data_IF_179762411310
#
_entry.id   IF_179762411310
#
_cell.length_a   1.000
_cell.length_b   1.000
_cell.length_c   1.000
_cell.angle_alpha   90.00
_cell.angle_beta   90.00
_cell.angle_gamma   90.00
#
_symmetry.space_group_name_H-M   'P 1'
#
loop_
_entity.id
_entity.type
_entity.pdbx_description
1 polymer ?
#
# COMPACT_ATOMS: atom_id res chain seq x y z
N UNK A 1 21.73 20.13 -6.88
CA UNK A 1 20.40 19.41 -6.47
C UNK A 1 20.04 18.25 -8.15
N UNK A 2 20.53 17.03 -7.70
CA UNK A 2 20.27 16.51 -8.83
C UNK A 2 18.59 16.07 -9.17
N UNK A 3 18.47 16.35 -9.87
CA UNK A 3 16.75 15.69 -10.17
C UNK A 3 16.66 14.56 -11.21
N UNK A 4 16.19 13.37 -10.50
CA UNK A 4 15.77 12.45 -11.02
C UNK A 4 14.50 12.26 -11.13
N UNK A 5 13.69 12.76 -11.22
CA UNK A 5 12.13 12.70 -11.35
C UNK A 5 11.53 11.62 -11.93
N UNK A 6 10.71 10.64 -11.23
CA UNK A 6 10.01 9.99 -11.94
C UNK A 6 8.41 10.68 -12.26
N UNK A 7 7.89 10.61 -13.31
CA UNK A 7 6.50 11.28 -13.93
C UNK A 7 5.42 11.29 -12.50
N UNK A 8 5.91 10.78 -10.82
CA UNK A 8 5.10 10.66 -10.16
C UNK A 8 5.44 11.31 -9.02
N UNK A 9 6.59 12.06 -8.85
CA UNK A 9 7.52 12.34 -7.51
C UNK A 9 9.15 13.05 -7.86
N UNK A 10 8.76 14.45 -7.22
CA UNK A 10 10.24 14.78 -7.06
C UNK A 10 11.04 14.56 -5.51
N UNK A 11 12.03 13.70 -6.27
CA UNK A 11 13.00 13.68 -5.23
C UNK A 11 14.05 14.33 -5.33
N UNK A 12 14.72 14.38 -4.01
CA UNK A 12 15.92 15.58 -3.64
C UNK A 12 16.65 14.89 -2.31
N UNK A 13 17.41 15.51 -2.35
CA UNK A 13 18.28 15.24 -0.82
C UNK A 13 18.42 16.54 0.04
N UNK A 14 18.37 16.98 0.93
CA UNK A 14 18.59 17.77 1.89
C UNK A 14 19.36 17.52 3.33
N UNK A 15 20.75 17.91 3.63
CA UNK A 15 20.93 17.65 4.66
C UNK A 15 21.36 16.09 5.18
N UNK A 16 21.37 15.12 4.39
CA UNK A 16 21.44 14.30 4.32
C UNK A 16 20.16 13.10 4.77
N UNK A 17 19.40 14.56 4.38
CA UNK A 17 17.74 13.27 4.20
C UNK A 17 17.49 13.34 3.14
N UNK A 18 16.69 12.40 2.51
CA UNK A 18 15.52 12.09 1.42
C UNK A 18 14.13 12.58 1.38
N UNK A 19 13.95 13.97 0.73
CA UNK A 19 13.08 14.52 0.58
C UNK A 19 12.08 13.89 -0.58
N UNK A 20 11.11 13.21 -0.45
CA UNK A 20 10.06 12.19 -1.69
C UNK A 20 8.32 12.94 -1.75
N UNK A 21 8.71 14.17 -2.77
CA UNK A 21 7.92 14.96 -2.73
C UNK A 21 6.54 14.18 -4.29
N UNK A 22 5.15 13.87 -3.57
CA UNK A 22 4.55 13.37 -4.43
C UNK A 22 3.36 14.45 -4.87
N UNK A 23 3.47 14.44 -6.39
CA UNK A 23 2.51 15.39 -7.07
C UNK A 23 0.92 15.01 -6.90
N UNK A 24 1.10 13.68 -6.77
CA UNK A 24 -0.46 12.88 -6.03
C UNK A 24 -0.57 12.32 -5.37
N UNK A 25 -1.88 12.21 -4.20
CA UNK A 25 -1.52 11.68 -2.71
C UNK A 25 -0.92 10.43 -3.09
N UNK A 26 -1.68 9.69 -4.14
CA UNK A 26 -0.84 7.95 -4.16
C UNK A 26 -0.99 7.51 -5.88
N UNK A 27 -0.43 7.28 -6.12
CA UNK A 27 -0.18 6.34 -7.77
C UNK A 27 -1.44 5.23 -7.64
N UNK A 28 -2.82 5.06 -7.95
CA UNK A 28 -3.73 4.40 -8.89
C UNK A 28 -3.97 4.04 -10.20
N UNK A 29 -4.16 2.59 -10.31
CA UNK A 29 -3.71 2.20 -11.72
C UNK A 29 -5.52 2.30 -11.96
N UNK A 30 -6.13 2.22 -11.26
CA UNK A 30 -7.95 2.53 -11.20
C UNK A 30 -8.21 3.89 -11.08
N UNK A 31 -8.44 4.73 -12.23
CA UNK A 31 -8.46 6.43 -12.55
C UNK A 31 -10.13 6.37 -11.20
N UNK A 32 -10.81 5.60 -11.41
CA UNK A 32 -11.87 5.60 -10.54
C UNK A 32 -11.26 5.75 -8.72
N UNK A 33 -11.17 4.60 -8.45
CA UNK A 33 -10.43 4.41 -7.19
C UNK A 33 -9.54 5.49 -6.49
N UNK A 34 -8.25 6.24 -7.33
CA UNK A 34 -7.93 7.56 -7.69
C UNK A 34 -9.28 8.47 -7.03
N UNK A 35 -9.88 8.99 -8.07
CA UNK A 35 -10.53 9.78 -7.81
C UNK A 35 -11.27 10.24 -6.94
N UNK A 36 -11.95 9.29 -5.93
CA UNK A 36 -12.36 8.50 -5.11
C UNK A 36 -11.64 8.78 -3.51
N UNK A 37 -10.84 8.01 -3.71
CA UNK A 37 -9.43 8.51 -2.75
C UNK A 37 -9.39 9.99 -2.25
N UNK A 38 -8.51 10.59 -3.74
CA UNK A 38 -8.70 12.06 -3.51
C UNK A 38 -9.26 12.85 -2.92
N UNK A 39 -10.70 12.60 -3.57
CA UNK A 39 -11.65 13.63 -3.24
C UNK A 39 -11.97 13.31 -1.58
N UNK A 40 -11.90 11.94 -1.27
CA UNK A 40 -12.44 11.78 0.44
C UNK A 40 -10.88 12.44 1.14
N UNK A 41 -9.73 12.46 0.69
CA UNK A 41 -8.44 12.45 1.32
C UNK A 41 -8.72 14.60 1.38
N UNK A 42 -8.83 14.93 0.24
CA UNK A 42 -8.78 16.49 0.43
C UNK A 42 -9.79 17.39 0.54
N UNK A 43 -10.95 16.60 0.95
CA UNK A 43 -11.74 16.82 1.62
C UNK A 43 -11.56 17.14 3.49
N UNK A 44 -10.76 16.30 3.85
CA UNK A 44 -10.64 16.39 5.09
C UNK A 44 -9.80 17.76 5.43
N UNK A 45 -9.42 17.95 6.74
CA UNK A 45 -9.21 18.81 7.36
C UNK A 45 -7.75 18.51 7.96
N UNK A 46 -6.49 19.15 7.35
CA UNK A 46 -5.34 19.39 7.95
C UNK A 46 -5.03 19.14 9.36
N UNK A 47 -4.64 17.40 9.84
CA UNK A 47 -3.90 17.46 11.25
C UNK A 47 -2.75 18.25 11.30
N UNK A 48 -2.02 17.88 12.43
CA UNK A 48 -1.12 18.49 13.21
C UNK A 48 -0.37 17.31 13.95
N UNK A 49 0.66 17.02 14.12
CA UNK A 49 1.89 16.06 15.15
C UNK A 49 2.46 17.32 15.49
N UNK A 50 3.06 17.18 17.18
CA UNK A 50 4.16 17.61 17.52
C UNK A 50 5.65 16.81 17.55
N UNK A 51 6.51 17.29 16.28
CA UNK A 51 8.17 17.04 16.13
C UNK A 51 9.13 17.90 16.75
N UNK A 52 9.68 17.78 18.26
CA UNK A 52 10.51 18.96 18.72
C UNK A 52 9.95 20.34 19.09
N UNK A 53 8.76 20.45 19.43
CA UNK A 53 8.46 21.70 19.60
C UNK A 53 7.48 21.88 18.19
N UNK A 54 7.75 21.38 17.11
CA UNK A 54 7.04 22.44 16.25
C UNK A 54 5.96 21.16 15.62
N UNK A 55 5.13 22.23 14.77
CA UNK A 55 3.24 21.64 14.60
C UNK A 55 3.48 21.09 13.32
N UNK A 56 3.68 19.86 12.82
CA UNK A 56 3.67 19.47 11.39
C UNK A 56 2.79 18.91 11.04
N UNK A 57 2.16 19.85 9.99
CA UNK A 57 0.93 18.86 8.99
C UNK A 57 0.93 17.86 8.33
N UNK A 58 -0.21 16.78 8.38
CA UNK A 58 -0.22 15.48 8.48
C UNK A 58 -1.54 15.18 7.81
N UNK A 59 -2.20 14.09 7.37
CA UNK A 59 -3.47 13.82 7.03
C UNK A 59 -4.43 13.56 8.33
N UNK A 60 -5.70 13.84 8.57
CA UNK A 60 -6.32 13.24 9.68
C UNK A 60 -6.37 11.86 9.96
N UNK A 61 -6.21 11.10 11.01
CA UNK A 61 -6.18 9.98 11.33
C UNK A 61 -6.40 8.57 10.74
N UNK A 62 -7.76 8.57 10.33
CA UNK A 62 -8.04 7.68 9.67
C UNK A 62 -7.72 7.63 8.20
N UNK A 63 -7.60 8.83 7.44
CA UNK A 63 -6.94 9.00 6.39
C UNK A 63 -5.64 8.86 6.14
N UNK A 64 -5.09 9.08 7.32
CA UNK A 64 -3.15 8.34 7.42
C UNK A 64 -3.41 7.28 7.34
N UNK A 65 -3.97 6.34 8.17
CA UNK A 65 -3.75 5.09 8.10
C UNK A 65 -4.34 4.20 6.83
N UNK A 66 -5.47 4.79 5.74
CA UNK A 66 -5.90 4.46 4.89
C UNK A 66 -4.66 4.87 3.73
N UNK A 67 -4.03 5.77 3.71
CA UNK A 67 -3.20 6.54 2.68
C UNK A 67 -2.11 5.42 3.26
N UNK A 68 -1.80 5.28 4.24
CA UNK A 68 -0.03 4.19 4.64
C UNK A 68 -0.88 3.38 3.77
N UNK A 69 -1.88 2.29 4.33
CA UNK A 69 -2.27 0.75 3.96
C UNK A 69 -2.29 1.09 2.57
N UNK A 70 -2.51 1.85 1.77
CA UNK A 70 -2.75 1.72 0.25
C UNK A 70 -1.55 1.98 -0.27
N UNK A 71 -0.64 2.60 0.13
CA UNK A 71 0.59 2.76 -0.36
C UNK A 71 1.65 1.15 -0.10
N UNK A 72 1.03 0.78 1.22
CA UNK A 72 1.63 -0.99 1.57
C UNK A 72 1.11 -1.52 0.57
N UNK A 73 0.17 -1.70 0.22
CA UNK A 73 -0.89 -2.30 -0.39
C UNK A 73 -0.27 -2.98 -1.98
N UNK A 74 -0.28 -0.80 -2.39
CA UNK A 74 0.69 -0.96 -3.68
C UNK A 74 1.85 -1.71 -4.03
N UNK A 75 2.98 -1.36 -2.99
CA UNK A 75 4.04 -1.79 -2.85
C UNK A 75 4.02 -3.85 -3.09
N UNK A 76 3.22 -4.04 -2.10
CA UNK A 76 3.17 -5.40 -1.50
C UNK A 76 2.73 -6.14 -3.00
N UNK A 77 1.72 -5.64 -3.79
CA UNK A 77 1.39 -6.04 -5.32
C UNK A 77 2.02 -5.92 -6.63
N UNK A 78 3.10 -5.15 -6.40
CA UNK A 78 4.06 -4.68 -7.27
C UNK A 78 5.41 -4.69 -7.13
N UNK A 79 6.36 -4.85 -5.91
CA UNK A 79 7.38 -5.25 -5.50
C UNK A 79 7.84 -6.22 -4.51
N UNK A 80 6.83 -6.26 -3.45
CA UNK A 80 7.22 -6.20 -2.28
C UNK A 80 7.00 -5.39 -1.22
N UNK A 81 6.92 -5.74 -0.12
CA UNK A 81 7.00 -4.65 1.31
C UNK A 81 7.70 -5.91 2.04
N UNK A 82 8.76 -4.62 3.14
CA UNK A 82 8.81 -4.97 4.36
C UNK A 82 8.25 -4.79 5.62
N UNK A 83 8.87 -5.26 6.36
CA UNK A 83 7.70 -5.76 7.63
C UNK A 83 7.95 -4.20 8.58
N UNK A 84 8.95 -3.63 7.97
CA UNK A 84 8.68 -1.95 8.45
C UNK A 84 7.60 -1.29 8.27
N UNK A 85 7.18 -1.25 7.07
CA UNK A 85 5.74 -0.39 6.72
C UNK A 85 4.42 -1.03 7.48
N UNK A 86 4.65 -2.79 7.79
CA UNK A 86 3.63 -3.24 8.04
C UNK A 86 3.39 -2.68 10.20
N UNK A 87 4.79 -2.26 10.31
CA UNK A 87 5.02 -1.90 11.53
C UNK A 87 4.26 -0.51 11.68
N UNK A 88 4.77 0.20 11.10
CA UNK A 88 3.95 1.77 10.54
C UNK A 88 2.19 1.99 10.44
N UNK A 89 1.76 0.73 9.78
CA UNK A 89 0.82 0.86 10.24
C UNK A 89 -0.25 0.51 11.40
N UNK A 90 0.67 -0.17 11.80
CA UNK A 90 0.17 -0.66 13.29
C UNK A 90 -0.04 0.26 14.06
N UNK A 91 1.55 1.68 13.92
CA UNK A 91 1.37 2.45 15.00
C UNK A 91 0.55 3.62 14.82
N UNK A 92 0.25 3.74 13.90
CA UNK A 92 -1.11 4.20 13.15
C UNK A 92 -2.40 4.04 13.31
N UNK A 93 -2.38 2.61 13.58
CA UNK A 93 -3.61 1.95 14.52
C UNK A 93 -3.64 2.33 15.18
N UNK A 94 -2.97 2.16 16.40
CA UNK A 94 -2.45 2.16 17.72
C UNK A 94 -2.94 3.92 18.23
N UNK A 95 -2.09 4.87 17.03
CA UNK A 95 -2.73 6.02 18.00
C UNK A 95 -4.08 6.55 17.44
N UNK A 96 -4.49 6.11 16.54
CA UNK A 96 -5.77 6.05 16.02
C UNK A 96 -7.07 5.64 16.77
N UNK A 97 -6.57 4.65 17.53
CA UNK A 97 -7.57 3.68 17.92
C UNK A 97 -7.14 3.19 19.81
N UNK A 98 -7.10 4.12 20.20
CA UNK A 98 -6.26 4.12 21.95
C UNK A 98 -7.14 2.91 22.79
N UNK A 99 -6.50 1.92 23.20
CA UNK A 99 -6.93 1.23 23.87
C UNK A 99 -8.17 1.76 24.95
N UNK A 100 -9.51 1.50 25.49
CA UNK A 100 -10.35 2.02 26.10
C UNK A 100 -11.22 3.85 25.58
N UNK A 101 -11.01 3.76 24.12
CA UNK A 101 -11.51 4.92 23.58
C UNK A 101 -13.37 4.58 23.01
N UNK A 102 -13.78 5.31 23.88
CA UNK A 102 -15.31 5.21 23.50
C UNK A 102 -15.83 5.47 22.13
N UNK A 103 -15.04 6.25 21.90
CA UNK A 103 -14.88 6.64 20.15
C UNK A 103 -14.81 6.00 19.45
N UNK A 104 -14.17 4.68 19.93
CA UNK A 104 -13.21 3.85 18.88
C UNK A 104 -14.50 3.03 17.81
N UNK A 105 -15.66 2.71 18.15
CA UNK A 105 -16.55 2.28 17.45
C UNK A 105 -17.21 2.55 16.01
N UNK A 106 -17.09 4.15 16.60
CA UNK A 106 -17.76 5.38 15.94
C UNK A 106 -16.41 5.66 14.54
N UNK A 107 -15.25 5.67 14.86
CA UNK A 107 -14.08 5.72 14.38
C UNK A 107 -14.18 4.53 13.09
N UNK A 108 -14.05 3.20 13.45
CA UNK A 108 -14.07 2.07 12.66
C UNK A 108 -14.91 2.04 11.88
N UNK A 109 -16.27 2.50 12.27
CA UNK A 109 -17.77 3.03 11.20
C UNK A 109 -17.28 3.59 10.20
N UNK A 110 -16.95 4.97 10.67
CA UNK A 110 -16.11 5.77 9.25
C UNK A 110 -14.79 5.03 8.79
N UNK A 111 -14.14 4.85 9.21
CA UNK A 111 -13.09 3.91 8.73
C UNK A 111 -13.11 2.70 7.48
N UNK A 112 -14.42 1.92 8.26
CA UNK A 112 -15.17 1.01 7.16
C UNK A 112 -15.88 1.59 5.63
N UNK A 113 -16.37 2.83 5.54
CA UNK A 113 -17.19 3.70 4.78
C UNK A 113 -16.38 3.83 3.62
N UNK A 114 -14.64 4.68 4.56
CA UNK A 114 -13.81 5.31 3.83
C UNK A 114 -13.64 4.19 2.71
N UNK A 115 -12.95 2.82 3.53
CA UNK A 115 -12.50 1.41 2.86
C UNK A 115 -13.20 1.10 1.63
N UNK A 116 -15.13 1.13 2.23
CA UNK A 116 -16.00 0.53 0.93
C UNK A 116 -15.79 1.49 0.00
N UNK A 117 -15.81 2.69 -0.05
CA UNK A 117 -16.07 3.82 -1.51
C UNK A 117 -14.93 3.86 -2.32
N UNK A 118 -13.57 3.53 -1.27
CA UNK A 118 -12.67 2.94 -2.36
C UNK A 118 -12.39 1.62 -2.93
N UNK A 119 -12.74 0.95 -2.15
CA UNK A 119 -13.17 -0.51 -2.43
C UNK A 119 -11.71 -1.34 -2.11
N UNK A 120 -11.48 -0.74 -0.83
CA UNK A 120 -10.19 -1.86 0.20
C UNK A 120 -10.56 -2.47 1.32
N UNK A 121 -11.64 -2.27 1.76
CA UNK A 121 -12.71 -2.88 2.39
C UNK A 121 -12.04 -4.49 2.83
N UNK A 122 -11.65 -5.10 1.63
CA UNK A 122 -11.09 -7.00 1.72
C UNK A 122 -9.83 -6.49 2.31
N UNK A 123 -9.11 -5.95 1.86
CA UNK A 123 -7.68 -5.74 1.38
C UNK A 123 -6.79 -5.70 2.95
N UNK A 124 -7.97 -4.33 3.21
CA UNK A 124 -7.74 -3.76 4.21
C UNK A 124 -7.88 -5.25 5.44
N UNK A 125 -8.88 -5.60 5.62
CA UNK A 125 -9.15 -6.71 6.80
C UNK A 125 -8.04 -8.05 6.52
N UNK A 126 -7.50 -8.43 5.49
CA UNK A 126 -6.68 -9.09 5.24
C UNK A 126 -5.21 -9.18 5.78
N UNK A 127 -4.68 -7.42 5.97
CA UNK A 127 -3.64 -6.87 6.10
C UNK A 127 -3.95 -6.83 7.70
N UNK A 128 -5.58 -6.51 8.70
CA UNK A 128 -5.04 -6.58 10.03
C UNK A 128 -5.31 -8.14 10.32
N UNK A 129 -5.67 -8.81 9.44
CA UNK A 129 -5.21 -10.02 10.27
C UNK A 129 -4.33 -10.58 10.11
N UNK A 130 -3.05 -9.79 9.32
CA UNK A 130 -1.61 -10.13 9.35
C UNK A 130 -1.48 -9.36 11.00
N UNK A 131 -1.55 -8.20 11.39
CA UNK A 131 -0.99 -7.10 12.06
C UNK A 131 -1.50 -7.63 13.59
N UNK A 132 -2.54 -8.70 13.37
CA UNK A 132 -3.20 -9.12 14.32
C UNK A 132 -2.63 -10.66 15.38
N UNK A 133 -2.00 -11.69 13.98
CA UNK A 133 -1.96 -12.88 14.19
C UNK A 133 -0.25 -12.79 14.10
N UNK A 134 0.26 -11.87 13.49
CA UNK A 134 1.94 -11.69 13.27
C UNK A 134 2.93 -10.72 14.07
N UNK A 135 2.36 -9.50 14.54
CA UNK A 135 2.62 -8.27 14.76
C UNK A 135 1.95 -7.85 16.37
N UNK A 136 0.83 -8.91 16.96
CA UNK A 136 0.38 -9.29 18.13
C UNK A 136 -0.10 -7.68 18.32
N UNK A 137 -0.94 -6.71 17.08
CA UNK A 137 -2.00 -5.68 17.62
C UNK A 137 -3.24 -6.21 17.74
N UNK A 138 -3.51 -5.99 19.06
CA UNK A 138 -4.56 -6.11 20.20
C UNK A 138 -5.54 -5.52 19.37
N UNK A 139 -6.17 -4.41 18.85
CA UNK A 139 -7.19 -3.74 18.97
C UNK A 139 -7.32 -3.70 16.91
N UNK A 140 -8.08 -4.29 16.34
CA UNK A 140 -8.44 -3.85 15.15
C UNK A 140 -9.86 -3.55 14.96
N UNK A 141 -9.89 -2.26 14.37
CA UNK A 141 -10.98 -1.55 13.52
C UNK A 141 -12.10 -2.03 13.15
N UNK A 142 -11.74 -2.96 12.09
CA UNK A 142 -12.57 -3.70 10.85
C UNK A 142 -13.25 -5.16 11.64
N UNK A 143 -12.27 -5.94 11.98
CA UNK A 143 -12.67 -6.80 12.45
C UNK A 143 -13.12 -8.09 11.25
N UNK A 144 -11.94 -8.58 11.19
CA UNK A 144 -12.05 -9.52 9.49
C UNK A 144 -13.05 -10.65 9.67
N UNK A 145 -13.97 -11.03 8.59
CA UNK A 145 -14.46 -12.56 8.32
C UNK A 145 -13.79 -12.28 7.00
N UNK A 146 -12.36 -12.99 6.81
CA UNK A 146 -11.51 -13.71 5.46
C UNK A 146 -11.06 -14.71 5.81
N UNK A 147 -10.30 -15.29 4.39
CA UNK A 147 -9.87 -16.37 4.93
C UNK A 147 -8.61 -16.20 5.19
N UNK A 148 -7.99 -16.79 5.98
CA UNK A 148 -6.71 -16.76 6.61
C UNK A 148 -5.29 -17.93 5.42
N UNK A 149 -5.79 -18.40 4.31
CA UNK A 149 -5.02 -18.19 2.93
C UNK A 149 -4.49 -17.23 2.53
N UNK A 150 -5.41 -15.67 2.54
CA UNK A 150 -4.60 -14.47 2.23
C UNK A 150 -3.51 -13.73 3.75
N UNK A 151 -4.28 -14.11 4.82
CA UNK A 151 -3.02 -13.27 5.73
C UNK A 151 -1.83 -14.08 5.43
N UNK A 152 -1.72 -15.51 4.83
CA UNK A 152 -0.46 -16.29 4.91
C UNK A 152 0.28 -15.79 3.64
N UNK A 153 -0.53 -15.75 2.58
CA UNK A 153 0.08 -15.88 1.29
C UNK A 153 0.78 -13.88 1.23
N UNK A 154 0.31 -12.88 1.98
CA UNK A 154 0.74 -12.02 2.48
C UNK A 154 2.08 -11.89 3.14
N UNK A 155 1.85 -12.94 3.99
CA UNK A 155 2.81 -12.57 5.38
C UNK A 155 4.69 -14.17 4.62
N UNK A 156 3.93 -14.61 3.74
CA UNK A 156 5.07 -15.28 3.08
C UNK A 156 5.87 -14.43 1.63
N UNK A 157 4.71 -13.40 1.24
CA UNK A 157 5.66 -12.41 0.08
C UNK A 157 6.69 -11.47 1.11
N UNK A 158 5.79 -10.73 2.43
CA UNK A 158 6.97 -10.00 3.35
C UNK A 158 8.56 -10.89 3.78
N UNK A 159 8.18 -11.86 4.18
CA UNK A 159 9.28 -12.99 4.07
C UNK A 159 10.30 -12.99 3.31
N UNK A 160 9.82 -13.49 1.68
CA UNK A 160 10.49 -13.51 0.24
C UNK A 160 10.82 -12.01 -0.29
N UNK A 161 10.06 -11.09 -0.27
CA UNK A 161 10.34 -10.17 -1.17
C UNK A 161 10.69 -9.10 -0.39
N UNK A 162 10.57 -9.01 1.14
CA UNK A 162 10.81 -7.98 2.39
C UNK A 162 12.44 -6.64 1.53
N UNK A 163 12.16 -5.38 2.00
CA UNK A 163 12.66 -4.69 1.02
C UNK A 163 12.85 -4.58 -0.66
N UNK A 164 11.13 -4.28 -1.06
CA UNK A 164 11.54 -4.16 -2.29
C UNK A 164 11.89 -4.91 -2.96
N UNK A 165 11.42 -6.74 -2.85
CA UNK A 165 12.59 -7.55 -3.34
C UNK A 165 13.67 -7.49 -3.81
N UNK A 166 14.65 -6.54 -2.77
CA UNK A 166 16.21 -6.15 -3.23
C UNK A 166 17.01 -7.87 -3.08
N UNK A 167 16.25 -8.55 -2.02
CA UNK A 167 17.05 -9.73 -1.25
C UNK A 167 16.39 -11.17 -2.14
N UNK A 168 15.09 -11.13 -2.10
CA UNK A 168 13.83 -12.31 -2.76
C UNK A 168 14.46 -12.78 -4.47
N UNK A 169 14.76 -12.04 -5.10
CA UNK A 169 14.92 -11.71 -6.68
C UNK A 169 16.99 -12.14 -7.14
N UNK A 170 17.52 -13.06 -5.90
CA UNK A 170 18.78 -12.82 -6.63
C UNK A 170 19.01 -14.51 -6.98
N UNK A 171 19.19 -15.12 -8.59
CA UNK A 171 19.39 -16.36 -8.85
C UNK A 171 20.64 -16.15 -10.00
N UNK A 172 20.74 -17.68 -10.51
CA UNK A 172 21.56 -17.51 -11.58
C UNK A 172 20.82 -17.94 -12.83
N UNK A 173 20.15 -17.28 -13.06
CA UNK A 173 19.25 -17.15 -14.25
C UNK A 173 19.97 -16.06 -15.30
N UNK A 174 19.50 -16.42 -17.04
CA UNK A 174 19.52 -15.25 -17.87
C UNK A 174 18.55 -14.05 -17.94
N UNK A 175 19.29 -12.61 -17.62
CA UNK A 175 18.25 -11.69 -18.23
C UNK A 175 16.74 -11.78 -18.69
N UNK A 176 16.49 -12.84 -19.66
CA UNK A 176 15.36 -13.32 -19.99
C UNK A 176 14.38 -13.83 -18.97
N UNK A 177 15.23 -15.18 -18.87
CA UNK A 177 14.69 -16.50 -17.58
C UNK A 177 13.67 -15.25 -16.49
N UNK A 178 14.52 -14.58 -16.00
CA UNK A 178 14.35 -13.96 -14.85
C UNK A 178 13.39 -13.13 -14.96
N UNK A 179 13.33 -12.45 -16.17
CA UNK A 179 12.10 -11.29 -16.32
C UNK A 179 10.71 -12.07 -16.72
N UNK A 180 10.63 -13.03 -17.12
CA UNK A 180 9.46 -13.97 -17.63
C UNK A 180 9.44 -14.02 -15.95
N UNK A 181 10.03 -14.70 -15.20
CA UNK A 181 10.07 -15.53 -13.83
C UNK A 181 9.10 -14.37 -13.40
N UNK A 182 10.04 -12.88 -12.98
CA UNK A 182 9.05 -11.96 -12.46
C UNK A 182 7.58 -11.36 -12.95
N UNK A 183 7.85 -11.81 -14.45
CA UNK A 183 6.41 -11.22 -14.93
C UNK A 183 5.61 -12.21 -14.53
N UNK A 184 5.45 -13.83 -14.48
CA UNK A 184 4.70 -14.62 -14.29
C UNK A 184 4.28 -14.67 -12.18
N UNK A 185 4.86 -14.54 -11.79
CA UNK A 185 4.83 -13.85 -10.34
C UNK A 185 4.28 -12.88 -9.88
N UNK A 186 4.29 -11.86 -10.76
CA UNK A 186 3.67 -10.94 -10.48
C UNK A 186 1.73 -11.23 -11.02
N UNK A 187 2.09 -11.84 -12.04
CA UNK A 187 0.05 -12.15 -12.56
C UNK A 187 -0.22 -12.97 -11.51
N UNK A 188 0.26 -14.25 -10.93
CA UNK A 188 0.16 -14.81 -10.35
C UNK A 188 -0.41 -14.13 -8.84
N UNK A 189 0.30 -12.85 -8.37
CA UNK A 189 0.00 -12.64 -7.12
C UNK A 189 -0.80 -11.70 -7.36
N UNK A 190 -1.54 -10.72 -9.04
CA UNK A 190 -2.38 -10.20 -9.01
C UNK A 190 -4.01 -11.09 -9.08
N UNK A 191 -3.86 -12.27 -10.05
CA UNK A 191 -4.83 -13.65 -9.68
C UNK A 191 -5.10 -14.07 -8.19
N UNK A 192 -4.18 -14.12 -7.64
CA UNK A 192 -4.62 -14.34 -5.56
C UNK A 192 -5.11 -13.27 -5.13
N UNK A 193 -5.00 -12.16 -5.17
CA UNK A 193 -5.39 -11.09 -4.28
C UNK A 193 -6.41 -10.18 -5.19
N UNK A 194 -6.74 -10.96 -6.76
CA UNK A 194 -8.04 -10.16 -7.08
C UNK A 194 -9.62 -10.39 -6.43
N UNK A 195 -9.76 -11.38 -5.29
CA UNK A 195 -10.75 -11.08 -4.53
C UNK A 195 -11.20 -10.09 -3.59
N UNK A 196 -9.66 -9.34 -2.90
CA UNK A 196 -9.82 -8.09 -2.43
C UNK A 196 -9.52 -7.29 -2.97
N UNK A 197 -9.03 -7.01 -4.29
CA UNK A 197 -8.78 -5.54 -4.49
C UNK A 197 -9.37 -5.36 -6.27
N UNK A 198 -10.49 -5.88 -6.35
CA UNK A 198 -10.93 -6.44 -8.16
C UNK A 198 -10.58 -5.32 -8.40
N UNK A 199 -10.72 -4.25 -8.40
CA UNK A 199 -11.23 -2.79 -9.19
C UNK A 199 -9.29 -2.36 -9.68
N UNK A 200 -8.63 -1.88 -8.75
CA UNK A 200 -7.05 -1.98 -8.80
C UNK A 200 -6.69 -3.49 -9.67
N UNK A 201 -6.44 -4.32 -9.41
CA UNK A 201 -5.91 -5.28 -9.94
C UNK A 201 -6.39 -5.63 -11.71
N UNK A 202 -7.77 -5.50 -12.03
CA UNK A 202 -8.52 -5.12 -13.26
C UNK A 202 -8.15 -4.03 -14.14
N UNK A 203 -7.46 -2.75 -13.35
CA UNK A 203 -7.02 -1.93 -14.15
C UNK A 203 -5.61 -1.99 -13.92
N UNK A 204 -4.90 -2.52 -13.67
CA UNK A 204 -3.44 -3.09 -13.82
C UNK A 204 -3.07 -3.99 -14.73
N UNK A 205 -3.98 -4.86 -14.99
CA UNK A 205 -4.16 -6.44 -15.61
C UNK A 205 -4.45 -5.73 -17.37
N UNK A 206 -5.53 -5.25 -16.90
CA UNK A 206 -5.72 -4.18 -18.58
C UNK A 206 -4.76 -3.31 -19.12
N UNK A 207 -4.17 -2.38 -18.04
CA UNK A 207 -3.41 -1.19 -18.59
C UNK A 207 -1.59 -1.72 -18.86
N UNK A 208 -1.02 -2.95 -17.93
CA UNK A 208 0.00 -3.71 -18.28
C UNK A 208 0.01 -4.47 -19.56
N UNK A 209 -1.21 -5.31 -19.67
CA UNK A 209 -0.27 -6.38 -20.87
C UNK A 209 -0.50 -5.35 -22.15
N UNK A 210 -1.63 -4.67 -22.90
CA UNK A 210 -1.29 -3.70 -24.12
C UNK A 210 0.46 -3.04 -24.22
N UNK A 211 0.91 -2.53 -22.95
CA UNK A 211 1.88 -1.43 -23.27
C UNK A 211 3.65 -2.43 -23.10
N UNK A 212 3.45 -3.51 -22.29
CA UNK A 212 4.58 -5.00 -22.33
C UNK A 212 4.47 -5.21 -23.88
N UNK A 213 3.48 -5.78 -24.82
CA UNK A 213 3.50 -6.23 -25.81
C UNK A 213 3.92 -5.32 -26.71
N UNK A 214 3.55 -4.02 -27.44
CA UNK A 214 4.32 -3.10 -27.69
C UNK A 214 5.59 -2.39 -27.60
N UNK A 215 6.12 -2.64 -26.25
CA UNK A 215 7.63 -2.65 -25.95
C UNK A 215 8.61 -3.58 -26.76
N UNK A 216 7.81 -4.52 -26.84
CA UNK A 216 9.19 -5.90 -27.34
C UNK A 216 8.74 -5.50 -28.73
N UNK A 217 7.76 -4.91 -29.37
CA UNK A 217 7.97 -4.74 -30.82
C UNK A 217 8.88 -3.73 -31.33
N UNK A 218 9.30 -2.95 -30.31
CA UNK A 218 10.38 -2.22 -30.41
C UNK A 218 11.85 -2.13 -30.74
N UNK A 219 12.04 -3.34 -29.97
CA UNK A 219 13.48 -3.89 -29.80
C UNK A 219 13.72 -4.33 -30.67
N UNK A 220 13.21 -4.47 -31.99
CA UNK A 220 13.88 -4.89 -33.30
C UNK A 220 14.32 -4.21 -34.01
#
# INVERSE_FOLDING_TARGET
MENNGSLHHLEFTHNRVLFEMHFAVLGFYSSRQKEVFEKIALSRPVSFVEINGHSIPTFEPLINIVYTFAHLWYHLLELGVGLRQMCDLAKLIEIAFPENDENNEEKAGKLAEILNEIGFYKAFCAIEEVLQNHLGLKYIPIKPKINPIYSQSIMNRIMRYGNFGHFGRKGNRTQLRFYIYLTLERTWTFIKFYPLDKREIKARLFKEIPNKVFSFHKMK
#
